data_IF_036221401321
#
_entry.id   IF_036221401321
#
_cell.length_a   1.000
_cell.length_b   1.000
_cell.length_c   1.000
_cell.angle_alpha   90.00
_cell.angle_beta   90.00
_cell.angle_gamma   90.00
#
_symmetry.space_group_name_H-M   'P 1'
#
loop_
_entity.id
_entity.type
_entity.pdbx_description
1 polymer ?
#
# COMPACT_ATOMS: atom_id res chain seq x y z
N UNK A 1 33.71 21.35 25.70
CA UNK A 1 33.08 22.22 24.82
C UNK A 1 33.23 21.81 23.37
N UNK A 2 31.73 21.31 22.98
CA UNK A 2 31.71 21.23 21.50
C UNK A 2 31.39 22.38 20.68
N UNK A 3 31.92 22.53 19.19
CA UNK A 3 32.25 23.84 18.41
C UNK A 3 30.55 23.57 18.40
N UNK A 4 30.14 25.31 18.08
CA UNK A 4 28.71 25.84 18.17
C UNK A 4 28.13 25.12 16.66
N UNK A 5 28.86 24.91 15.51
CA UNK A 5 28.43 24.16 14.35
C UNK A 5 27.56 22.92 14.37
N UNK A 6 27.81 22.30 15.24
CA UNK A 6 27.22 21.00 15.43
C UNK A 6 25.53 20.55 16.40
N UNK A 7 25.22 22.51 16.70
CA UNK A 7 23.98 22.06 17.31
C UNK A 7 22.85 22.64 16.27
N UNK A 8 22.99 23.16 14.99
CA UNK A 8 22.24 23.39 13.53
C UNK A 8 21.77 22.60 12.93
N UNK A 9 22.25 21.42 13.02
CA UNK A 9 21.88 19.99 12.03
C UNK A 9 20.88 19.48 12.50
N UNK A 10 20.43 19.45 13.73
CA UNK A 10 19.04 18.59 14.96
C UNK A 10 18.15 19.03 14.16
N UNK A 11 17.83 19.91 13.54
CA UNK A 11 16.61 20.87 13.35
C UNK A 11 16.32 19.88 11.75
N UNK A 12 17.20 19.85 10.96
CA UNK A 12 17.25 19.17 9.82
C UNK A 12 16.49 17.61 9.96
N UNK A 13 16.80 16.89 10.98
CA UNK A 13 16.41 15.88 11.21
C UNK A 13 14.33 16.15 12.20
N UNK A 14 14.06 17.17 11.77
CA UNK A 14 12.38 16.94 12.36
C UNK A 14 11.83 17.27 11.50
N UNK A 15 12.12 17.66 9.96
CA UNK A 15 11.09 18.01 8.72
C UNK A 15 10.25 16.64 8.39
N UNK A 16 9.29 16.83 8.00
CA UNK A 16 8.19 16.19 7.66
C UNK A 16 8.40 15.12 6.48
N UNK A 17 9.22 15.83 5.51
CA UNK A 17 9.37 15.41 4.27
C UNK A 17 11.11 15.40 3.65
N UNK A 18 11.02 13.72 2.99
CA UNK A 18 12.83 13.65 2.55
C UNK A 18 12.94 14.97 1.24
N UNK A 19 11.54 15.13 0.65
CA UNK A 19 12.50 15.24 -0.56
C UNK A 19 12.43 17.15 -0.16
N UNK A 20 11.81 17.74 0.59
CA UNK A 20 12.12 19.34 1.08
C UNK A 20 13.39 19.00 1.75
N UNK A 21 13.95 18.14 2.14
CA UNK A 21 15.61 18.12 2.87
C UNK A 21 16.37 18.64 1.64
N UNK A 22 16.23 17.18 0.91
CA UNK A 22 17.14 17.35 -0.73
C UNK A 22 16.50 18.86 -0.90
N UNK A 23 15.68 19.30 -1.36
CA UNK A 23 16.06 20.63 -2.01
C UNK A 23 16.56 21.99 -0.90
N UNK A 24 16.04 21.92 0.22
CA UNK A 24 16.82 22.96 1.74
C UNK A 24 18.92 22.18 1.40
N UNK A 25 19.19 21.13 0.95
CA UNK A 25 20.37 21.19 1.15
C UNK A 25 21.25 21.45 -0.21
N UNK A 26 20.71 21.44 -1.68
CA UNK A 26 20.97 21.62 -3.17
C UNK A 26 20.90 23.21 -2.99
N UNK A 27 19.59 23.79 -2.53
CA UNK A 27 19.73 25.59 -2.07
C UNK A 27 20.83 26.26 -1.21
N UNK A 28 21.19 25.35 -0.66
CA UNK A 28 22.36 26.08 0.31
C UNK A 28 23.83 25.60 -0.33
N UNK A 29 23.77 24.11 -1.01
CA UNK A 29 25.04 24.27 -1.14
C UNK A 29 25.15 25.20 -2.79
N UNK A 30 23.94 25.20 -3.75
CA UNK A 30 23.96 27.05 -4.45
C UNK A 30 24.58 28.13 -4.00
N UNK A 31 23.90 28.41 -2.93
CA UNK A 31 24.04 29.81 -1.88
C UNK A 31 25.90 29.51 -1.24
N UNK A 32 26.20 28.51 -1.49
CA UNK A 32 27.95 28.12 -0.94
C UNK A 32 28.56 28.29 -2.03
N UNK A 33 28.40 27.79 -3.24
CA UNK A 33 29.04 27.84 -4.57
C UNK A 33 28.79 29.68 -4.73
N UNK A 34 27.39 30.19 -5.01
CA UNK A 34 27.44 31.51 -5.55
C UNK A 34 28.22 32.41 -4.89
N UNK A 35 28.56 32.05 -3.57
CA UNK A 35 28.87 33.25 -2.51
C UNK A 35 30.44 32.92 -2.22
N UNK A 36 31.10 31.78 -3.42
CA UNK A 36 32.80 31.41 -3.44
C UNK A 36 33.50 30.74 -2.30
N UNK A 37 32.52 30.75 -1.54
CA UNK A 37 33.72 29.50 -0.17
C UNK A 37 33.97 28.28 -0.72
N UNK A 38 33.26 28.07 -2.26
CA UNK A 38 34.43 26.75 -3.00
C UNK A 38 35.31 27.29 -3.83
N UNK A 39 36.47 27.37 -3.52
CA UNK A 39 37.39 28.67 -4.51
C UNK A 39 37.52 28.05 -5.34
N UNK A 40 37.61 26.11 -5.92
CA UNK A 40 37.52 25.63 -7.27
C UNK A 40 36.37 25.70 -8.13
N UNK A 41 35.69 26.05 -7.83
CA UNK A 41 34.30 25.35 -8.69
C UNK A 41 33.52 27.66 -9.73
N UNK A 42 34.19 27.48 -10.81
CA UNK A 42 33.14 28.27 -11.25
C UNK A 42 31.69 28.64 -11.01
N UNK A 43 31.37 30.12 -10.77
CA UNK A 43 30.12 30.61 -10.65
C UNK A 43 28.95 29.76 -11.03
N UNK A 44 29.28 29.50 -12.49
CA UNK A 44 27.94 28.33 -13.05
C UNK A 44 27.94 27.38 -12.55
N UNK A 45 28.64 26.51 -11.99
CA UNK A 45 28.28 25.72 -11.02
C UNK A 45 27.43 25.49 -9.75
N UNK A 46 26.96 26.84 -9.92
CA UNK A 46 26.50 27.06 -8.37
C UNK A 46 24.71 26.84 -9.61
N UNK A 47 24.52 26.74 -10.40
CA UNK A 47 23.06 26.30 -11.01
C UNK A 47 22.97 24.30 -10.89
N UNK A 48 24.21 23.47 -10.45
CA UNK A 48 23.73 22.35 -10.65
C UNK A 48 23.16 22.11 -9.54
N UNK A 49 23.30 22.27 -8.13
CA UNK A 49 22.37 22.21 -7.30
C UNK A 49 21.24 22.31 -7.35
N UNK A 50 20.73 23.83 -7.73
CA UNK A 50 19.36 24.46 -8.06
C UNK A 50 18.78 23.19 -9.39
N UNK A 51 19.52 22.82 -10.25
CA UNK A 51 18.69 21.87 -11.30
C UNK A 51 18.69 20.40 -10.58
N UNK A 52 19.49 20.04 -10.00
CA UNK A 52 19.47 19.02 -9.06
C UNK A 52 17.84 19.13 -8.61
N UNK A 53 18.09 20.01 -7.48
CA UNK A 53 16.63 20.05 -6.74
C UNK A 53 14.79 20.18 -7.46
N UNK A 54 15.68 21.21 -8.49
CA UNK A 54 14.26 21.06 -9.89
C UNK A 54 13.81 19.92 -10.43
N UNK A 55 14.86 19.11 -10.67
CA UNK A 55 14.89 17.98 -11.10
C UNK A 55 14.17 17.02 -10.31
N UNK A 56 15.13 16.98 -8.75
CA UNK A 56 14.01 16.36 -7.77
C UNK A 56 12.37 16.58 -7.98
N UNK A 57 12.49 17.85 -7.77
CA UNK A 57 10.92 18.31 -7.60
C UNK A 57 9.83 18.01 -8.94
N UNK A 58 10.59 17.54 -10.08
CA UNK A 58 9.54 17.67 -11.11
C UNK A 58 9.51 15.87 -11.85
N UNK A 59 10.51 15.28 -11.50
CA UNK A 59 10.91 13.85 -11.72
C UNK A 59 10.97 12.98 -10.70
N UNK A 60 10.83 13.36 -9.34
CA UNK A 60 10.34 12.86 -8.22
C UNK A 60 9.10 12.31 -8.12
N UNK A 61 7.93 11.32 -7.87
CA UNK A 61 6.76 11.57 -8.32
C UNK A 61 5.99 11.55 -6.75
N UNK A 62 5.26 13.03 -6.51
CA UNK A 62 5.41 13.19 -5.00
C UNK A 62 4.69 11.89 -4.67
N UNK A 63 4.92 11.68 -3.07
CA UNK A 63 4.49 10.96 -2.58
C UNK A 63 3.06 10.94 -2.54
N UNK A 64 2.53 9.81 -2.91
CA UNK A 64 1.20 9.42 -3.29
C UNK A 64 0.74 9.22 -5.03
N UNK A 65 1.14 9.43 -6.07
CA UNK A 65 1.12 9.29 -7.06
C UNK A 65 0.56 8.07 -7.58
N UNK A 66 -1.07 8.03 -7.35
CA UNK A 66 -1.54 6.91 -7.69
C UNK A 66 -2.75 6.73 -6.88
N UNK A 67 -2.46 7.57 -5.53
CA UNK A 67 -3.20 7.49 -4.52
C UNK A 67 -4.62 8.14 -4.54
N UNK A 68 -5.90 7.36 -4.35
CA UNK A 68 -6.87 8.18 -4.17
C UNK A 68 -7.62 7.48 -5.89
N UNK A 69 -6.57 6.74 -7.25
CA UNK A 69 -6.97 5.87 -8.34
C UNK A 69 -7.30 4.56 -7.92
N UNK A 70 -7.98 3.98 -8.12
CA UNK A 70 -8.67 2.35 -8.63
C UNK A 70 -7.38 2.11 -8.80
N UNK A 71 -7.38 0.53 -8.25
CA UNK A 71 -6.10 -0.02 -8.06
C UNK A 71 -6.23 -1.25 -9.51
N UNK A 72 -5.04 -0.77 -10.30
CA UNK A 72 -5.19 -2.03 -11.31
C UNK A 72 -5.38 -3.22 -11.24
N UNK A 73 -5.95 -3.86 -11.97
CA UNK A 73 -6.27 -5.58 -12.37
C UNK A 73 -4.73 -6.26 -12.09
N UNK A 74 -4.26 -7.12 -11.37
CA UNK A 74 -2.75 -8.13 -11.41
C UNK A 74 -3.43 -9.45 -12.64
N UNK A 75 -3.74 -8.77 -13.85
CA UNK A 75 -3.73 -9.58 -15.24
C UNK A 75 -2.60 -10.29 -15.39
N UNK A 76 -3.23 -11.92 -15.59
CA UNK A 76 -2.08 -12.75 -16.17
C UNK A 76 -1.06 -13.07 -15.09
N UNK A 77 -1.09 -13.48 -13.80
CA UNK A 77 -0.58 -13.46 -12.86
C UNK A 77 -1.35 -14.93 -12.21
N UNK A 78 -0.24 -15.89 -11.80
CA UNK A 78 -0.20 -17.44 -11.49
C UNK A 78 -0.27 -17.36 -10.18
N UNK A 79 -1.63 -18.00 -9.29
CA UNK A 79 -1.36 -18.03 -7.56
C UNK A 79 -0.07 -19.84 -7.69
N UNK A 80 0.79 -19.52 -6.55
CA UNK A 80 1.74 -20.41 -6.33
C UNK A 80 1.46 -21.17 -4.97
N UNK A 81 1.42 -22.37 -5.00
CA UNK A 81 0.77 -22.62 -3.56
C UNK A 81 -0.75 -22.66 -3.27
N UNK A 82 -1.18 -22.76 -1.77
CA UNK A 82 -2.66 -22.80 -1.37
C UNK A 82 -3.79 -21.33 -2.09
N UNK A 83 -5.04 -21.86 -2.18
CA UNK A 83 -6.04 -20.89 -2.99
C UNK A 83 -6.48 -20.08 -1.98
N UNK A 84 -5.58 -19.42 -1.55
CA UNK A 84 -6.40 -18.24 -0.19
C UNK A 84 -6.59 -16.77 -0.68
N UNK A 85 -6.65 -16.87 -1.96
CA UNK A 85 -7.04 -15.28 -2.60
C UNK A 85 -7.67 -15.13 -3.54
N UNK A 86 -9.26 -14.50 -3.15
CA UNK A 86 -10.17 -14.41 -4.01
C UNK A 86 -9.60 -13.56 -4.96
N UNK A 87 -9.74 -13.30 -6.16
CA UNK A 87 -9.15 -12.50 -7.29
C UNK A 87 -10.55 -12.96 -8.30
N UNK A 88 -10.88 -11.90 -9.27
CA UNK A 88 -12.12 -12.13 -9.79
C UNK A 88 -11.11 -12.99 -11.30
N UNK A 89 -11.99 -14.01 -12.37
CA UNK A 89 -11.73 -14.45 -13.43
C UNK A 89 -10.37 -13.21 -14.35
N UNK A 90 -10.40 -11.85 -14.08
CA UNK A 90 -9.67 -10.80 -14.81
C UNK A 90 -8.78 -10.27 -13.96
N UNK A 91 -8.54 -11.07 -12.84
CA UNK A 91 -7.36 -10.45 -11.69
C UNK A 91 -7.32 -9.44 -11.13
N UNK A 92 -8.81 -9.30 -10.98
CA UNK A 92 -9.85 -7.97 -10.49
C UNK A 92 -9.67 -8.37 -9.09
N UNK A 93 -9.48 -7.07 -7.92
CA UNK A 93 -9.29 -7.01 -6.60
C UNK A 93 -10.91 -7.22 -6.06
N UNK A 94 -11.60 -8.22 -5.81
CA UNK A 94 -12.69 -7.88 -4.81
C UNK A 94 -13.35 -6.92 -4.09
N UNK A 95 -14.72 -6.30 -4.37
CA UNK A 95 -15.20 -5.00 -3.55
C UNK A 95 -15.17 -5.78 -2.04
N UNK A 96 -15.06 -4.89 -1.18
CA UNK A 96 -15.38 -5.33 0.79
C UNK A 96 -14.12 -5.81 0.87
N UNK A 97 -12.41 -5.81 0.72
CA UNK A 97 -11.99 -6.60 0.68
C UNK A 97 -9.97 -5.49 0.64
N UNK A 98 -9.56 -5.49 1.54
CA UNK A 98 -8.65 -4.80 2.36
C UNK A 98 -7.55 -5.80 1.21
N UNK A 99 -7.01 -5.41 0.54
CA UNK A 99 -5.36 -6.06 -0.19
C UNK A 99 -4.25 -5.42 0.05
N UNK A 100 -3.23 -5.94 0.43
CA UNK A 100 -1.44 -5.42 0.40
C UNK A 100 -1.06 -6.23 -0.60
N UNK A 101 -1.26 -5.54 -1.92
CA UNK A 101 -0.28 -5.78 -3.12
C UNK A 101 1.36 -5.56 -2.97
N UNK A 102 2.34 -6.41 -3.14
CA UNK A 102 3.87 -6.69 -2.43
C UNK A 102 4.26 -7.08 -3.78
N UNK A 103 5.37 -5.66 -4.53
CA UNK A 103 6.14 -6.38 -5.78
C UNK A 103 7.25 -6.95 -4.91
N UNK A 104 7.96 -8.15 -5.54
CA UNK A 104 8.89 -8.62 -4.85
C UNK A 104 9.90 -9.13 -5.71
N UNK A 105 10.89 -9.53 -5.42
CA UNK A 105 11.87 -10.39 -6.63
C UNK A 105 13.15 -11.22 -5.75
N UNK A 106 13.90 -12.34 -6.09
CA UNK A 106 14.74 -12.98 -5.47
C UNK A 106 15.96 -11.92 -5.12
N UNK A 107 15.93 -10.65 -4.35
CA UNK A 107 17.00 -9.90 -4.30
C UNK A 107 17.33 -10.47 -2.42
N UNK A 108 18.39 -10.10 -2.27
CA UNK A 108 19.07 -10.12 -0.71
C UNK A 108 18.01 -9.45 0.57
N UNK A 109 17.55 -7.73 -0.38
CA UNK A 109 16.60 -7.29 0.28
C UNK A 109 15.31 -7.14 0.51
N UNK A 110 14.88 -7.94 -0.50
CA UNK A 110 13.53 -8.39 -0.72
C UNK A 110 13.38 -9.61 0.19
N UNK A 111 13.94 -10.21 0.11
CA UNK A 111 14.60 -11.64 0.72
C UNK A 111 14.41 -11.02 2.49
N UNK A 112 15.36 -10.23 2.93
CA UNK A 112 15.16 -9.78 4.02
C UNK A 112 13.83 -9.13 4.57
N UNK A 113 12.90 -8.67 3.79
CA UNK A 113 11.83 -8.11 4.36
C UNK A 113 10.86 -9.35 4.59
N UNK A 114 10.88 -10.22 4.12
CA UNK A 114 9.92 -11.35 4.37
C UNK A 114 9.01 -11.35 5.99
N UNK A 115 10.43 -11.52 6.80
CA UNK A 115 10.02 -11.86 8.43
C UNK A 115 8.96 -10.87 8.71
N UNK A 116 8.82 -9.58 7.87
CA UNK A 116 8.14 -8.58 8.45
C UNK A 116 6.98 -8.40 8.31
N UNK A 117 7.44 -8.84 7.04
CA UNK A 117 5.76 -8.40 5.94
C UNK A 117 4.92 -9.70 6.03
N UNK A 118 5.13 -11.09 6.65
CA UNK A 118 4.64 -11.93 7.36
C UNK A 118 4.23 -11.78 8.96
N UNK A 119 4.86 -11.02 9.88
CA UNK A 119 4.27 -10.66 10.82
C UNK A 119 3.26 -9.49 10.66
N UNK A 120 3.67 -8.86 9.57
CA UNK A 120 2.34 -7.73 9.24
C UNK A 120 1.11 -8.38 8.72
N UNK A 121 0.83 -9.12 8.30
CA UNK A 121 0.16 -10.16 7.35
C UNK A 121 -0.61 -10.99 8.51
N UNK A 122 0.03 -11.34 9.67
CA UNK A 122 -0.64 -11.93 10.73
C UNK A 122 -1.42 -11.08 11.27
N UNK A 123 -1.16 -10.08 11.36
CA UNK A 123 -1.27 -9.27 12.93
C UNK A 123 -2.97 -8.87 11.49
N UNK A 124 -2.85 -8.14 10.59
CA UNK A 124 -3.68 -7.76 9.62
C UNK A 124 -5.16 -9.11 9.48
N UNK A 125 -4.86 -9.93 9.04
CA UNK A 125 -5.57 -11.38 8.99
C UNK A 125 -6.47 -11.96 10.25
N UNK A 126 -5.71 -11.73 11.42
CA UNK A 126 -6.24 -11.74 12.74
C UNK A 126 -7.36 -10.66 13.20
N UNK A 127 -7.54 -9.64 12.24
CA UNK A 127 -8.01 -8.25 12.55
C UNK A 127 -9.59 -8.72 11.96
N UNK A 128 -9.11 -8.86 10.49
CA UNK A 128 -9.97 -8.59 9.58
C UNK A 128 -9.87 -10.26 9.03
N UNK A 129 -10.39 -11.07 9.85
CA UNK A 129 -10.78 -12.50 9.29
C UNK A 129 -11.43 -12.64 7.91
N UNK A 130 -10.68 -13.22 6.55
CA UNK A 130 -11.89 -13.14 5.19
C UNK A 130 -12.22 -12.08 4.62
N UNK A 131 -11.67 -11.01 5.03
CA UNK A 131 -11.60 -9.13 4.04
C UNK A 131 -10.17 -8.49 4.35
N UNK A 132 -9.22 -9.34 4.89
CA UNK A 132 -8.20 -8.74 4.52
C UNK A 132 -6.87 -9.84 3.31
N UNK A 133 -6.18 -9.50 2.56
CA UNK A 133 -5.57 -10.26 1.79
C UNK A 133 -4.31 -9.71 1.47
N UNK A 134 -3.09 -10.62 2.23
CA UNK A 134 -1.59 -10.01 1.41
C UNK A 134 -1.07 -10.93 0.20
N UNK A 135 -1.02 -10.21 -1.13
CA UNK A 135 -0.64 -10.52 -2.19
C UNK A 135 1.03 -10.44 -2.40
N UNK A 136 1.99 -11.09 -2.98
CA UNK A 136 3.35 -11.19 -3.00
C UNK A 136 3.75 -11.55 -4.19
N UNK A 137 3.86 -10.30 -4.89
CA UNK A 137 3.56 -10.39 -6.62
C UNK A 137 5.00 -10.50 -6.86
N UNK A 138 5.68 -11.87 -7.83
CA UNK A 138 6.92 -11.96 -7.88
C UNK A 138 6.86 -11.40 -9.15
N UNK A 139 8.11 -10.40 -9.72
CA UNK A 139 8.02 -10.27 -10.99
C UNK A 139 8.77 -10.95 -12.11
N UNK A 140 8.63 -10.60 -13.36
CA UNK A 140 8.81 -11.50 -14.53
C UNK A 140 10.08 -12.43 -14.53
N UNK A 141 11.07 -11.81 -13.67
CA UNK A 141 12.43 -12.77 -13.44
C UNK A 141 12.25 -14.04 -12.87
N UNK A 142 11.26 -14.35 -12.39
CA UNK A 142 10.78 -15.38 -11.38
C UNK A 142 10.15 -16.48 -12.34
N UNK A 143 10.77 -17.42 -11.60
CA UNK A 143 10.24 -18.57 -12.52
C UNK A 143 9.43 -19.76 -11.62
N UNK A 144 8.18 -20.41 -12.18
CA UNK A 144 7.34 -21.33 -11.38
C UNK A 144 8.20 -22.08 -10.32
N UNK A 145 9.28 -22.77 -11.07
CA UNK A 145 10.25 -23.92 -10.47
C UNK A 145 10.88 -23.08 -9.17
N UNK A 146 11.52 -22.26 -9.08
CA UNK A 146 12.49 -20.95 -8.85
C UNK A 146 11.38 -20.79 -7.26
N UNK A 147 10.20 -20.49 -7.71
CA UNK A 147 9.49 -20.07 -6.72
C UNK A 147 8.63 -21.13 -5.76
N UNK A 148 8.34 -22.49 -6.30
CA UNK A 148 8.33 -23.52 -5.82
C UNK A 148 9.12 -23.80 -4.60
N UNK A 149 10.51 -24.18 -5.26
CA UNK A 149 11.70 -24.22 -4.04
C UNK A 149 12.27 -23.03 -3.44
N UNK A 150 11.65 -22.03 -3.46
CA UNK A 150 11.52 -20.71 -2.74
C UNK A 150 10.63 -21.38 -1.55
N UNK A 151 9.92 -21.53 -1.84
CA UNK A 151 8.16 -22.12 -1.06
C UNK A 151 8.89 -22.84 -0.44
N UNK A 152 9.22 -23.98 -0.78
CA UNK A 152 9.72 -25.33 0.01
C UNK A 152 10.70 -25.05 1.37
N UNK A 153 11.96 -23.88 0.77
CA UNK A 153 12.65 -23.41 1.93
C UNK A 153 12.36 -22.45 3.07
N UNK A 154 10.98 -22.20 2.76
CA UNK A 154 10.10 -21.10 3.72
C UNK A 154 8.59 -21.59 4.33
N UNK A 155 8.72 -23.12 4.30
CA UNK A 155 7.90 -24.08 4.25
C UNK A 155 7.30 -23.37 6.17
N UNK A 156 5.72 -23.50 6.19
CA UNK A 156 5.67 -23.11 7.61
C UNK A 156 6.08 -21.75 7.94
N UNK A 157 6.59 -20.59 7.41
CA UNK A 157 7.40 -19.16 7.61
C UNK A 157 6.54 -18.54 6.81
N UNK A 158 6.48 -18.64 5.73
CA UNK A 158 5.18 -17.08 5.21
C UNK A 158 4.12 -18.27 4.62
N UNK A 159 3.10 -17.38 4.92
CA UNK A 159 1.80 -17.97 4.81
C UNK A 159 0.76 -17.20 4.22
N UNK A 160 1.31 -15.68 3.59
CA UNK A 160 0.63 -14.87 2.79
C UNK A 160 1.11 -15.97 1.24
N UNK A 161 -0.08 -15.12 0.16
CA UNK A 161 -0.53 -15.41 -0.72
C UNK A 161 0.93 -14.87 -2.38
N UNK A 162 1.49 -16.28 -2.86
CA UNK A 162 2.24 -15.30 -4.25
C UNK A 162 2.03 -15.67 -4.88
N UNK A 163 1.84 -14.76 -6.12
CA UNK A 163 1.43 -14.31 -7.54
C UNK A 163 2.73 -14.51 -8.09
N UNK A 164 3.02 -15.09 -9.28
CA UNK A 164 3.82 -15.13 -10.31
C UNK A 164 3.31 -14.68 -11.57
N UNK A 165 4.30 -13.16 -11.76
CA UNK A 165 3.43 -12.06 -12.78
C UNK A 165 4.60 -12.44 -13.92
N UNK A 166 4.30 -13.70 -14.64
CA UNK A 166 5.13 -14.17 -15.92
C UNK A 166 5.06 -13.17 -17.15
N UNK A 167 3.83 -12.74 -17.23
CA UNK A 167 3.83 -11.61 -18.26
C UNK A 167 4.50 -10.14 -17.83
N UNK A 168 4.57 -9.85 -16.68
CA UNK A 168 4.74 -8.59 -16.20
C UNK A 168 3.96 -7.61 -16.70
N UNK A 169 2.54 -7.79 -16.59
CA UNK A 169 1.67 -7.18 -16.63
C UNK A 169 1.25 -6.23 -15.70
N UNK A 170 1.35 -6.82 -14.59
CA UNK A 170 0.74 -6.34 -13.06
C UNK A 170 2.37 -5.32 -12.96
N UNK A 171 3.66 -5.71 -12.96
CA UNK A 171 5.15 -5.44 -13.02
C UNK A 171 4.66 -3.67 -13.80
N UNK A 172 3.83 -3.84 -15.23
CA UNK A 172 3.99 -2.44 -15.78
C UNK A 172 2.42 -1.89 -15.54
N UNK A 173 1.80 -2.30 -15.06
CA UNK A 173 0.39 -1.17 -14.48
C UNK A 173 0.33 -0.87 -13.12
N UNK A 174 1.60 -1.36 -12.35
CA UNK A 174 1.66 -1.03 -11.06
C UNK A 174 2.80 0.24 -10.74
N UNK A 175 3.81 -0.47 -11.34
CA UNK A 175 5.82 -0.43 -11.14
C UNK A 175 5.89 0.54 -11.94
N UNK A 176 5.47 0.32 -13.14
CA UNK A 176 5.93 1.24 -14.23
C UNK A 176 5.04 2.66 -14.27
N UNK A 177 3.64 2.60 -14.47
CA UNK A 177 2.90 3.28 -14.07
C UNK A 177 2.87 4.47 -12.81
N UNK A 178 3.41 4.18 -12.35
CA UNK A 178 3.76 4.81 -10.86
C UNK A 178 4.80 5.42 -10.89
N UNK A 179 5.92 4.88 -11.87
CA UNK A 179 7.32 5.41 -11.75
C UNK A 179 8.31 5.01 -10.55
N UNK A 180 7.95 3.91 -10.01
CA UNK A 180 8.19 3.33 -8.86
C UNK A 180 9.55 2.96 -8.91
N UNK A 181 10.70 3.56 -8.35
CA UNK A 181 12.09 2.69 -8.25
C UNK A 181 12.81 1.58 -8.07
N UNK A 182 12.14 1.34 -6.58
CA UNK A 182 12.48 0.46 -5.51
C UNK A 182 11.55 -1.02 -5.30
N UNK A 183 12.57 -2.11 -5.30
CA UNK A 183 11.61 -3.31 -4.99
C UNK A 183 12.28 -3.20 -3.20
N UNK A 184 11.22 -4.10 -2.66
CA UNK A 184 9.94 -4.04 -2.71
C UNK A 184 9.08 -2.95 -2.21
N UNK A 185 8.42 -3.04 -3.34
CA UNK A 185 7.22 -1.72 -2.84
C UNK A 185 5.88 -2.73 -2.76
N UNK A 186 4.88 -1.47 -1.85
CA UNK A 186 3.82 -2.14 -1.74
C UNK A 186 3.03 -0.65 -2.32
N UNK A 187 1.59 -1.55 -2.29
CA UNK A 187 0.43 -0.81 -2.44
C UNK A 187 -0.68 -1.52 -1.56
N UNK A 188 -1.35 -0.60 -0.65
CA UNK A 188 -2.15 -0.98 -0.02
C UNK A 188 -3.78 -0.40 -0.41
N UNK A 189 -4.78 -1.22 -0.70
CA UNK A 189 -5.89 -0.95 -1.42
C UNK A 189 -6.54 -1.11 -0.83
N UNK A 190 -8.23 -0.17 -0.50
CA UNK A 190 -9.63 0.07 0.30
C UNK A 190 -10.56 -0.84 -0.29
N UNK A 191 -11.12 -1.41 0.88
CA UNK A 191 -12.42 -2.16 0.08
C UNK A 191 -13.35 -1.43 -1.16
N UNK A 192 -12.91 -0.30 -1.23
CA UNK A 192 -13.43 0.26 -2.63
C UNK A 192 -12.92 -0.09 -3.89
N UNK A 193 -11.66 -1.16 -3.76
CA UNK A 193 -10.71 -1.04 -4.80
C UNK A 193 -10.17 0.23 -4.82
N UNK A 194 -9.80 1.38 -4.35
CA UNK A 194 -9.26 2.15 -4.09
C UNK A 194 -7.75 2.50 -3.65
N UNK A 195 -6.34 2.76 -4.20
CA UNK A 195 -4.82 2.94 -3.75
C UNK A 195 -5.07 3.89 -2.51
N UNK A 196 -5.00 3.37 -1.48
CA UNK A 196 -4.67 4.88 -0.67
C UNK A 196 -3.46 5.07 0.17
N UNK A 197 -2.30 4.18 -0.17
CA UNK A 197 -1.51 4.01 0.52
C UNK A 197 0.02 3.29 -0.82
N UNK A 198 0.92 4.04 -1.24
CA UNK A 198 1.78 2.56 -1.76
C UNK A 198 3.12 3.49 -1.70
N UNK A 199 4.30 2.65 -1.10
CA UNK A 199 6.32 2.60 -1.25
C UNK A 199 6.74 1.63 -0.43
N UNK A 200 7.73 2.27 -0.52
CA UNK A 200 8.88 0.68 -0.22
C UNK A 200 8.59 -0.20 1.10
N UNK A 201 8.30 -1.32 0.33
CA UNK A 201 7.54 -2.37 2.10
C UNK A 201 8.32 -2.54 2.89
N UNK A 202 9.52 -1.82 2.96
CA UNK A 202 10.22 -1.66 4.60
C UNK A 202 10.02 -0.19 4.97
N UNK A 203 9.85 -0.13 4.52
CA UNK A 203 9.37 1.63 5.75
C UNK A 203 8.34 1.42 6.46
N UNK A 204 8.38 2.08 7.59
CA UNK A 204 7.25 2.63 9.01
C UNK A 204 5.97 2.66 8.36
N UNK A 205 5.96 3.23 6.92
CA UNK A 205 4.70 3.94 6.48
C UNK A 205 3.97 3.02 6.21
N UNK A 206 4.09 1.55 5.82
CA UNK A 206 3.64 0.33 5.19
C UNK A 206 2.41 -0.17 6.81
N UNK A 207 3.07 -0.33 7.35
CA UNK A 207 2.28 -0.49 8.56
C UNK A 207 1.33 0.57 8.98
N UNK A 208 2.02 1.83 9.18
CA UNK A 208 1.11 2.99 9.64
C UNK A 208 -0.25 3.24 8.55
N UNK A 209 -0.39 2.78 7.23
CA UNK A 209 -1.08 3.04 6.60
C UNK A 209 -2.05 1.67 6.41
N UNK A 210 -1.94 0.74 7.02
CA UNK A 210 -2.34 -0.46 6.64
C UNK A 210 -3.47 -0.80 8.17
N UNK A 211 -2.68 -0.10 9.39
CA UNK A 211 -3.16 -0.22 10.74
C UNK A 211 -4.19 1.06 10.78
N UNK A 212 -4.13 1.92 9.94
CA UNK A 212 -5.31 3.28 9.67
C UNK A 212 -6.28 2.74 8.63
N UNK A 213 -6.01 2.10 7.65
CA UNK A 213 -7.20 1.59 7.56
C UNK A 213 -7.65 0.19 7.89
N UNK A 214 -7.45 -0.79 8.32
CA UNK A 214 -7.96 -1.51 9.34
C UNK A 214 -8.79 -1.08 10.24
N UNK A 215 -8.11 -0.26 11.20
CA UNK A 215 -9.12 0.80 12.20
C UNK A 215 -10.30 1.14 11.52
N UNK A 216 -10.51 1.95 10.50
CA UNK A 216 -11.42 2.50 9.77
C UNK A 216 -12.63 1.13 9.47
N UNK A 217 -12.15 0.15 8.84
CA UNK A 217 -13.01 -1.15 8.09
C UNK A 217 -13.46 -1.64 9.64
N UNK A 218 -12.86 -1.35 10.68
CA UNK A 218 -13.75 -2.07 12.30
C UNK A 218 -14.77 -1.37 12.37
N UNK A 219 -14.54 0.14 12.94
CA UNK A 219 -15.48 1.17 12.83
C UNK A 219 -16.63 1.15 11.88
N UNK A 220 -16.65 1.18 10.50
CA UNK A 220 -17.76 0.72 9.84
C UNK A 220 -18.45 -0.30 9.88
N UNK A 221 -18.30 -1.84 10.01
CA UNK A 221 -18.89 -2.22 10.62
C UNK A 221 -19.21 -2.31 11.83
N UNK A 222 -18.56 -2.13 12.61
CA UNK A 222 -19.86 -1.51 14.08
C UNK A 222 -20.45 -0.69 13.93
N UNK A 223 -20.45 0.40 12.59
CA UNK A 223 -21.72 1.40 12.35
C UNK A 223 -22.96 1.14 11.70
N UNK A 224 -22.67 -0.01 11.08
CA UNK A 224 -23.33 -0.78 10.03
C UNK A 224 -24.66 -1.42 10.79
N UNK A 225 -23.82 -2.21 11.54
CA UNK A 225 -24.66 -3.20 12.70
C UNK A 225 -25.62 -2.66 13.05
N UNK A 226 -25.05 -1.19 14.20
CA UNK A 226 -26.30 -0.82 15.05
C UNK A 226 -27.78 0.37 13.99
N UNK A 227 -27.08 0.62 12.61
CA UNK A 227 -28.02 1.65 12.20
C UNK A 227 -29.02 0.18 11.52
N UNK A 228 -28.88 -1.24 11.44
CA UNK A 228 -29.54 -2.21 11.09
C UNK A 228 -30.32 -2.71 12.24
N UNK A 229 -29.85 -2.37 13.23
CA UNK A 229 -30.73 -3.33 14.59
C UNK A 229 -31.68 -2.26 14.73
N UNK A 230 -31.68 -0.93 15.01
CA UNK A 230 -32.45 0.32 14.84
C UNK A 230 -33.36 0.68 14.05
N UNK A 231 -33.13 0.33 12.66
CA UNK A 231 -34.25 -0.29 11.62
C UNK A 231 -34.98 -0.92 11.88
N UNK A 232 -34.76 -2.57 12.57
CA UNK A 232 -35.45 -3.62 12.47
C UNK A 232 -36.42 -3.22 14.08
N UNK A 233 -35.77 -2.72 14.66
CA UNK A 233 -36.74 -2.34 16.06
C UNK A 233 -37.82 -1.17 15.90
N UNK A 234 -37.95 -0.10 14.50
CA UNK A 234 -38.80 0.21 14.33
C UNK A 234 -39.97 0.04 13.46
N UNK A 235 -39.79 -1.27 13.12
CA UNK A 235 -40.70 -1.60 11.69
C UNK A 235 -41.50 -2.50 12.60
N UNK A 236 -40.99 -3.33 14.18
CA UNK A 236 -42.02 -3.56 14.54
C UNK A 236 -43.58 -3.30 15.04
N UNK A 237 -43.45 -1.94 15.30
CA UNK A 237 -44.09 -0.99 16.17
C UNK A 237 -45.47 -0.87 15.52
N UNK A 238 -45.48 -1.08 13.88
CA UNK A 238 -46.52 -0.43 12.94
C UNK A 238 -47.44 -2.14 12.26
N UNK A 239 -47.22 -3.21 13.06
CA UNK A 239 -48.13 -3.99 12.26
C UNK A 239 -48.99 -4.46 13.55
N UNK A 240 -49.60 -3.93 14.54
CA UNK A 240 -50.65 -4.05 15.23
C UNK A 240 -51.42 -3.01 15.36
N UNK A 241 -51.88 -2.65 14.05
CA UNK A 241 -52.57 -2.69 13.82
C UNK A 241 -54.11 -2.55 12.42
N UNK A 242 -55.05 -4.15 12.96
CA UNK A 242 -55.78 -4.21 11.92
C UNK A 242 -56.17 -4.47 10.81
N UNK A 243 -56.08 -5.99 10.68
CA UNK A 243 -57.30 -6.74 9.49
C UNK A 243 -57.73 -7.76 9.92
N UNK A 244 -58.65 -7.57 10.32
CA UNK A 244 -60.16 -8.73 11.05
C UNK A 244 -60.27 -9.30 9.72
N UNK A 245 -60.42 -10.58 10.01
CA UNK A 245 -60.84 -11.84 9.04
C UNK A 245 -61.91 -12.01 8.88
N UNK A 246 -62.68 -11.11 7.68
CA UNK A 246 -64.36 -11.58 7.18
C UNK A 246 -64.09 -13.27 6.76
N UNK A 247 -64.88 -13.76 7.45
CA UNK A 247 -65.18 -15.36 7.19
C UNK A 247 -66.76 -15.63 5.98
N UNK A 248 -66.08 -15.56 5.05
CA UNK A 248 -66.92 -16.07 3.70
C UNK A 248 -67.90 -17.17 3.66
N UNK A 249 -68.63 -17.70 4.05
CA UNK A 249 -69.64 -18.61 3.62
C UNK A 249 -69.51 -18.81 2.22
N UNK A 250 -69.80 -20.20 2.40
CA UNK A 250 -70.64 -21.19 1.80
C UNK A 250 -71.41 -20.89 0.82
N UNK A 251 -71.21 -21.55 -0.86
CA UNK A 251 -72.18 -22.16 -1.29
C UNK A 251 -71.33 -22.92 -2.78
N UNK A 252 -71.63 -24.23 -2.29
CA UNK A 252 -72.76 -25.38 -3.73
C UNK A 252 -72.28 -25.67 -4.74
#
# INVERSE_FOLDING_TARGET
RLPMVVRGMRWLARMPRPAIRGQLLCAVAAALIAAGVVEELPPAAAAIPLLFAAYLAFEYPPPGAGVGKPAPPLSNTKLIGEDTVQLDNKGTLLPGHVYIVVFWRSSKQCIRALPRLERLWRRCAAVLPKKASMLLVADRGETEAGLAAFLKRWEGQITMSLLLDQAGEAEVEYIHRFDVLSLPHAFVVSPQGTIVWHGNANLKGLIQATEALLSRCVAETDSGTKASAEKISSAGDSAANGQKPTESKKKK
#
